data_IF_048690933509
#
_entry.id   IF_048690933509
#
_cell.length_a   1.000
_cell.length_b   1.000
_cell.length_c   1.000
_cell.angle_alpha   90.00
_cell.angle_beta   90.00
_cell.angle_gamma   90.00
#
_symmetry.space_group_name_H-M   'P 1'
#
loop_
_entity.id
_entity.type
_entity.pdbx_description
1 polymer ?
#
# COMPACT_ATOMS: atom_id res chain seq x y z
N UNK A 1 -34.00 -1.19 31.93
CA UNK A 1 -32.79 -0.43 31.33
C UNK A 1 -31.69 -1.27 30.50
N UNK A 2 -31.77 -0.95 28.98
CA UNK A 2 -30.89 -1.62 28.35
C UNK A 2 -30.23 -0.45 27.55
N UNK A 3 -29.46 0.13 27.80
CA UNK A 3 -28.58 1.22 27.19
C UNK A 3 -28.17 0.67 25.85
N UNK A 4 -28.33 1.79 24.54
CA UNK A 4 -27.88 1.04 23.61
C UNK A 4 -26.54 1.25 23.40
N UNK A 5 -25.71 1.05 22.40
CA UNK A 5 -24.22 1.41 22.53
C UNK A 5 -23.97 2.98 21.17
N UNK A 6 -23.66 3.50 21.83
CA UNK A 6 -23.12 4.93 21.20
C UNK A 6 -22.38 4.76 20.13
N UNK A 7 -23.22 4.70 18.70
CA UNK A 7 -21.87 4.88 17.83
C UNK A 7 -21.42 6.15 17.22
N UNK A 8 -20.30 6.25 17.51
CA UNK A 8 -18.92 7.03 17.48
C UNK A 8 -19.70 7.29 15.81
N UNK A 9 -19.50 8.75 15.78
CA UNK A 9 -19.53 9.49 14.46
C UNK A 9 -18.28 10.18 14.11
N UNK A 10 -17.37 9.37 13.25
CA UNK A 10 -16.31 10.84 12.80
C UNK A 10 -15.73 9.74 11.72
N UNK A 11 -15.54 8.41 11.40
CA UNK A 11 -14.54 7.61 10.57
C UNK A 11 -14.95 7.58 8.91
N UNK A 12 -16.14 7.73 8.62
CA UNK A 12 -16.33 7.50 7.09
C UNK A 12 -16.87 8.40 6.46
N UNK A 13 -16.39 9.54 6.42
CA UNK A 13 -16.38 10.88 5.93
C UNK A 13 -15.22 10.68 4.84
N UNK A 14 -13.77 10.81 5.76
CA UNK A 14 -11.97 10.90 4.91
C UNK A 14 -11.51 10.57 4.11
N UNK A 15 -12.28 8.92 4.50
CA UNK A 15 -11.53 8.30 2.91
C UNK A 15 -11.73 8.25 1.80
N UNK A 16 -13.12 8.56 1.67
CA UNK A 16 -14.17 8.85 0.54
C UNK A 16 -13.14 10.04 0.36
N UNK A 17 -13.06 11.59 0.56
CA UNK A 17 -12.15 12.64 0.36
C UNK A 17 -10.87 12.52 -0.71
N UNK A 18 -10.46 11.14 -0.08
CA UNK A 18 -8.81 11.32 -0.60
C UNK A 18 -8.68 10.21 -1.66
N UNK A 19 -9.35 9.66 -1.95
CA UNK A 19 -9.73 8.93 -3.37
C UNK A 19 -10.81 9.78 -4.22
N UNK A 20 -11.39 10.64 -4.10
CA UNK A 20 -11.80 11.90 -4.79
C UNK A 20 -10.77 12.70 -5.15
N UNK A 21 -9.77 12.53 -4.77
CA UNK A 21 -8.74 13.84 -5.32
C UNK A 21 -7.87 13.53 -6.40
N UNK A 22 -7.72 12.35 -6.36
CA UNK A 22 -6.91 11.71 -7.74
C UNK A 22 -7.29 11.90 -8.94
N UNK A 23 -8.60 11.56 -9.30
CA UNK A 23 -9.61 11.82 -10.25
C UNK A 23 -9.30 13.51 -10.17
N UNK A 24 -9.52 14.71 -9.65
CA UNK A 24 -10.02 15.99 -9.59
C UNK A 24 -8.62 16.38 -10.54
N UNK A 25 -7.32 16.11 -10.37
CA UNK A 25 -6.08 16.33 -10.87
C UNK A 25 -5.68 15.51 -12.59
N UNK A 26 -6.29 14.52 -12.43
CA UNK A 26 -6.62 14.04 -14.23
C UNK A 26 -8.03 14.44 -15.02
N UNK A 27 -8.97 14.69 -14.42
CA UNK A 27 -9.61 15.13 -15.30
C UNK A 27 -9.93 16.80 -16.16
N UNK A 28 -8.30 16.75 -16.13
CA UNK A 28 -8.51 18.34 -17.09
C UNK A 28 -8.33 17.68 -19.13
N UNK A 29 -7.58 16.74 -18.65
CA UNK A 29 -7.47 16.38 -20.33
C UNK A 29 -8.37 16.31 -21.65
N UNK A 30 -9.75 16.39 -21.16
CA UNK A 30 -11.25 16.62 -21.83
C UNK A 30 -11.08 15.31 -22.82
N UNK A 31 -10.29 13.96 -22.88
CA UNK A 31 -10.31 12.58 -23.08
C UNK A 31 -10.41 11.87 -21.98
N UNK A 32 -12.32 11.41 -22.06
CA UNK A 32 -12.32 10.28 -21.01
C UNK A 32 -12.30 8.77 -21.54
N UNK A 33 -11.19 8.63 -22.63
CA UNK A 33 -11.35 7.18 -22.97
C UNK A 33 -10.01 6.90 -23.73
N UNK A 34 -9.59 8.17 -23.17
CA UNK A 34 -7.73 7.50 -23.34
C UNK A 34 -7.39 6.77 -22.07
N UNK A 35 -6.39 5.86 -22.70
CA UNK A 35 -5.69 5.13 -21.24
C UNK A 35 -4.23 6.33 -20.70
N UNK A 36 -4.42 6.01 -19.42
CA UNK A 36 -3.51 7.28 -18.61
C UNK A 36 -2.01 7.18 -18.80
N UNK A 37 -1.53 7.63 -19.25
CA UNK A 37 0.11 8.24 -19.42
C UNK A 37 1.14 7.92 -18.42
N UNK A 38 2.34 7.16 -18.64
CA UNK A 38 2.45 7.58 -17.33
C UNK A 38 3.10 9.38 -16.79
N UNK A 39 3.55 9.76 -17.90
CA UNK A 39 3.48 11.45 -17.09
C UNK A 39 2.31 12.13 -16.36
N UNK A 40 1.22 11.31 -17.12
CA UNK A 40 -0.19 11.50 -16.02
C UNK A 40 -0.63 11.25 -14.60
N UNK A 41 -0.29 9.99 -14.69
CA UNK A 41 -0.29 9.15 -14.00
C UNK A 41 0.85 10.07 -12.54
N UNK A 42 2.12 10.65 -13.11
CA UNK A 42 3.15 10.51 -12.25
C UNK A 42 2.44 12.34 -11.59
N UNK A 43 1.83 13.13 -12.77
CA UNK A 43 1.64 14.46 -12.45
C UNK A 43 0.31 14.16 -11.42
N UNK A 44 -0.37 13.18 -11.42
CA UNK A 44 -2.24 13.19 -10.22
C UNK A 44 -0.91 12.78 -9.67
N UNK A 45 -0.26 11.76 -9.04
CA UNK A 45 0.37 11.18 -7.96
C UNK A 45 1.32 12.51 -6.79
N UNK A 46 1.83 13.58 -7.46
CA UNK A 46 2.42 14.44 -7.44
C UNK A 46 1.55 15.58 -6.74
N UNK A 47 0.30 16.10 -7.15
CA UNK A 47 -0.67 16.92 -7.32
C UNK A 47 -1.39 16.21 -5.98
N UNK A 48 -1.57 14.53 -5.77
CA UNK A 48 -2.24 14.38 -4.44
C UNK A 48 -1.43 14.25 -3.43
N UNK A 49 -0.03 13.94 -3.38
CA UNK A 49 0.93 14.21 -2.28
C UNK A 49 0.59 15.50 -1.70
N UNK A 50 0.99 16.91 -2.48
CA UNK A 50 0.64 18.18 -2.44
C UNK A 50 -0.44 18.33 -1.20
N UNK A 51 -1.71 18.06 -1.98
CA UNK A 51 -3.15 17.87 -1.04
C UNK A 51 -2.63 17.08 0.07
N UNK A 52 -2.38 16.04 -0.12
CA UNK A 52 -2.63 15.40 1.45
C UNK A 52 -1.33 16.12 2.68
N UNK A 53 -0.67 16.82 2.07
CA UNK A 53 0.63 17.21 3.21
C UNK A 53 -0.46 18.74 3.49
N UNK A 54 -0.81 19.28 2.34
CA UNK A 54 -1.79 20.65 2.83
C UNK A 54 -2.66 20.14 3.86
N UNK A 55 -3.43 18.40 3.87
CA UNK A 55 -4.66 18.75 4.83
C UNK A 55 -4.39 17.96 5.68
N UNK A 56 -3.47 16.67 6.05
CA UNK A 56 -2.94 15.76 7.08
C UNK A 56 -1.43 16.13 7.10
N UNK A 57 -0.89 16.46 6.62
CA UNK A 57 0.85 16.98 6.87
C UNK A 57 1.61 15.73 6.72
N UNK A 58 2.49 15.37 5.94
CA UNK A 58 3.29 14.70 5.69
C UNK A 58 4.42 14.48 6.90
N UNK A 59 5.22 13.23 7.10
CA UNK A 59 6.17 13.25 7.78
C UNK A 59 7.14 13.23 7.45
N UNK A 60 8.46 14.16 7.53
CA UNK A 60 9.30 14.21 7.23
C UNK A 60 10.39 13.71 8.25
N UNK A 61 11.31 12.38 8.35
CA UNK A 61 11.77 12.07 9.26
C UNK A 61 13.24 11.94 8.53
N UNK A 62 14.46 12.15 8.82
CA UNK A 62 15.67 11.43 8.30
C UNK A 62 15.90 9.60 8.31
N UNK A 63 15.78 9.15 9.62
CA UNK A 63 15.75 7.74 10.08
C UNK A 63 14.25 7.19 8.96
N UNK A 64 13.10 7.75 9.32
CA UNK A 64 12.10 7.14 8.29
C UNK A 64 12.57 7.05 7.09
N UNK A 65 12.56 7.96 6.63
CA UNK A 65 13.07 7.78 4.68
C UNK A 65 14.22 7.05 4.61
N UNK A 66 15.32 6.80 5.41
CA UNK A 66 16.28 5.63 4.84
C UNK A 66 16.10 4.23 5.47
N UNK A 67 15.08 4.01 6.50
CA UNK A 67 14.29 2.75 6.77
C UNK A 67 13.36 2.83 5.51
N UNK A 68 12.23 3.29 5.32
CA UNK A 68 11.70 3.13 4.15
C UNK A 68 12.25 2.72 2.40
N UNK A 69 13.53 3.91 2.38
CA UNK A 69 14.28 3.50 0.90
C UNK A 69 15.46 2.06 0.85
N UNK A 70 15.70 1.87 2.21
CA UNK A 70 15.80 0.38 2.46
C UNK A 70 15.04 -0.71 2.40
N UNK A 71 13.82 -0.35 2.56
CA UNK A 71 12.63 -1.16 2.32
C UNK A 71 11.93 -1.62 0.82
N UNK A 72 12.39 -0.73 0.27
CA UNK A 72 11.65 -0.30 -1.27
C UNK A 72 12.88 -1.17 -1.66
N UNK A 73 13.99 -0.66 -1.87
CA UNK A 73 15.23 -1.22 -2.35
C UNK A 73 15.54 -2.57 -2.17
N UNK A 74 15.14 -3.02 -1.03
CA UNK A 74 14.66 -4.62 -0.82
C UNK A 74 13.97 -5.63 -1.99
N UNK A 75 12.92 -4.60 -1.91
CA UNK A 75 11.39 -5.37 -2.28
C UNK A 75 11.52 -5.18 -4.19
N UNK A 76 12.80 -3.82 -4.65
CA UNK A 76 12.84 -3.49 -6.23
C UNK A 76 14.17 -3.87 -6.14
N UNK A 77 15.22 -4.14 -5.26
CA UNK A 77 16.58 -4.77 -5.90
C UNK A 77 16.89 -5.86 -6.53
N UNK A 78 18.01 -5.87 -7.28
CA UNK A 78 18.38 -6.55 -8.56
C UNK A 78 18.09 -8.47 -8.79
N UNK A 79 17.59 -9.57 -7.94
CA UNK A 79 17.56 -10.45 -7.80
C UNK A 79 15.67 -10.69 -8.86
N UNK A 80 15.43 -10.30 -10.00
CA UNK A 80 14.79 -10.28 -10.50
C UNK A 80 14.42 -11.23 -11.16
N UNK A 81 14.97 -11.91 -12.47
CA UNK A 81 14.63 -12.24 -13.60
C UNK A 81 13.55 -13.92 -13.34
N UNK A 82 14.34 -14.82 -12.82
CA UNK A 82 13.65 -15.58 -12.70
C UNK A 82 12.28 -16.00 -12.14
N UNK A 83 12.16 -15.30 -10.97
CA UNK A 83 10.98 -15.18 -10.01
C UNK A 83 9.57 -14.17 -9.96
N UNK A 84 9.66 -14.01 -11.06
CA UNK A 84 8.83 -12.73 -11.15
C UNK A 84 8.33 -12.74 -12.52
N UNK A 85 9.16 -13.29 -13.67
CA UNK A 85 8.62 -13.44 -14.99
C UNK A 85 7.43 -15.13 -15.24
N UNK A 86 6.97 -15.23 -13.81
CA UNK A 86 5.89 -15.80 -14.47
C UNK A 86 3.95 -15.00 -13.88
N UNK A 87 4.30 -13.89 -13.65
CA UNK A 87 3.28 -12.68 -12.83
C UNK A 87 3.42 -11.85 -13.74
N UNK A 88 4.38 -10.82 -14.34
CA UNK A 88 5.09 -9.83 -15.00
C UNK A 88 5.15 -9.97 -16.34
N UNK A 89 4.57 -9.40 -17.58
CA UNK A 89 5.01 -9.40 -19.02
C UNK A 89 6.94 -8.77 -18.61
N UNK A 90 7.16 -8.85 -19.61
CA UNK A 90 8.63 -7.90 -19.71
C UNK A 90 8.38 -6.97 -19.45
N UNK A 91 7.66 -5.71 -19.75
CA UNK A 91 7.50 -4.27 -20.42
C UNK A 91 7.44 -4.18 -18.89
N UNK A 92 5.88 -4.54 -17.55
CA UNK A 92 5.87 -4.51 -16.20
C UNK A 92 7.42 -4.53 -15.88
N UNK A 93 8.14 -5.99 -16.03
CA UNK A 93 9.40 -5.85 -15.24
C UNK A 93 10.59 -4.26 -15.62
N UNK A 94 10.62 -4.31 -16.44
CA UNK A 94 11.26 -2.91 -17.28
C UNK A 94 10.83 -1.78 -16.44
N UNK A 95 9.11 -1.25 -16.67
CA UNK A 95 8.87 -0.32 -16.05
C UNK A 95 9.24 -0.32 -14.73
N UNK A 96 9.10 -2.07 -13.80
CA UNK A 96 9.19 -1.77 -12.15
C UNK A 96 10.33 -1.18 -11.88
N UNK A 97 12.12 -1.41 -12.40
CA UNK A 97 12.76 -1.24 -12.13
C UNK A 97 13.41 0.28 -12.28
N UNK A 98 12.23 1.00 -13.11
CA UNK A 98 12.62 2.19 -13.70
C UNK A 98 11.60 3.63 -12.64
N UNK A 99 10.79 2.64 -11.96
CA UNK A 99 9.67 3.42 -11.05
C UNK A 99 10.46 4.41 -10.06
N UNK A 100 10.58 5.61 -9.50
CA UNK A 100 11.14 5.77 -8.30
C UNK A 100 10.21 5.43 -7.19
N UNK A 101 10.42 4.12 -6.85
CA UNK A 101 10.27 4.28 -5.25
C UNK A 101 9.93 4.91 -4.21
N UNK A 102 9.16 5.22 -3.74
CA UNK A 102 8.99 5.99 -2.51
C UNK A 102 7.88 5.89 -1.64
N UNK A 103 7.95 5.63 -0.39
CA UNK A 103 7.10 5.67 0.35
C UNK A 103 7.08 7.23 1.48
N UNK A 104 5.51 7.38 2.04
CA UNK A 104 5.04 8.59 2.40
C UNK A 104 4.41 8.29 3.61
N UNK A 105 4.94 9.00 4.65
CA UNK A 105 4.17 9.05 5.67
C UNK A 105 3.13 9.98 5.94
N UNK A 106 1.89 9.83 5.59
CA UNK A 106 0.51 10.65 6.35
C UNK A 106 0.32 11.06 7.90
N UNK A 107 0.27 11.70 8.55
CA UNK A 107 -0.33 11.64 9.76
C UNK A 107 -1.93 11.76 10.13
N UNK A 108 -2.44 10.37 10.03
CA UNK A 108 -3.44 10.20 10.12
C UNK A 108 -3.31 8.67 11.07
N UNK A 109 -4.18 8.77 12.11
CA UNK A 109 -4.04 7.76 13.44
C UNK A 109 -4.78 6.46 12.91
N UNK A 110 -5.78 6.37 11.87
CA UNK A 110 -6.45 5.29 11.55
C UNK A 110 -5.23 4.32 10.27
N UNK A 111 -5.34 3.31 11.02
CA UNK A 111 -3.80 2.05 10.34
C UNK A 111 -4.50 1.83 8.28
N UNK A 112 -3.95 2.02 7.70
CA UNK A 112 -4.17 2.96 6.00
C UNK A 112 -2.64 2.61 5.32
N UNK A 113 -2.66 2.62 4.18
CA UNK A 113 -1.92 2.44 2.90
C UNK A 113 -2.63 2.20 1.67
N UNK A 114 -1.59 2.84 0.95
CA UNK A 114 -2.84 3.02 -0.29
C UNK A 114 -1.43 3.36 -1.71
N UNK A 115 -1.34 2.97 -2.83
CA UNK A 115 -0.79 3.69 -3.53
C UNK A 115 -1.27 4.55 -4.68
N UNK A 116 -0.40 5.75 -4.82
CA UNK A 116 -0.96 7.06 -5.82
C UNK A 116 -0.59 6.40 -7.25
N UNK A 117 -0.21 5.64 -7.57
CA UNK A 117 0.78 5.40 -8.88
C UNK A 117 2.19 5.92 -9.04
N UNK A 118 2.92 5.99 -10.03
CA UNK A 118 4.33 6.47 -10.69
C UNK A 118 5.21 6.34 -9.34
N UNK A 119 4.94 5.58 -8.65
CA UNK A 119 6.03 4.53 -8.08
C UNK A 119 6.17 5.21 -6.17
N UNK A 120 4.94 6.09 -6.03
CA UNK A 120 4.70 6.74 -4.73
C UNK A 120 3.68 5.42 -4.33
N UNK A 121 4.17 5.30 -2.81
CA UNK A 121 2.68 4.60 -1.72
C UNK A 121 2.98 5.52 -0.31
N UNK A 122 1.77 5.63 -0.02
CA UNK A 122 1.42 6.85 1.18
C UNK A 122 1.14 5.51 2.12
N UNK A 123 1.89 5.44 3.61
CA UNK A 123 1.47 4.78 4.55
C UNK A 123 0.82 6.12 5.46
N UNK A 124 0.22 5.33 6.59
CA UNK A 124 -0.20 6.41 7.82
C UNK A 124 0.49 5.86 8.97
N UNK A 125 0.57 7.11 9.68
CA UNK A 125 1.23 7.20 11.04
C UNK A 125 0.75 5.87 11.66
N UNK A 126 -0.90 5.74 11.65
CA UNK A 126 -1.27 4.53 12.51
C UNK A 126 -0.86 3.32 12.09
N UNK A 127 -1.19 2.90 10.54
CA UNK A 127 -0.32 1.83 9.99
C UNK A 127 0.88 1.60 10.38
N UNK A 128 2.23 2.81 10.40
CA UNK A 128 3.49 2.09 10.75
C UNK A 128 3.54 2.02 12.90
N UNK A 129 2.55 2.61 13.22
CA UNK A 129 2.69 2.02 14.93
C UNK A 129 2.18 0.60 14.88
N UNK A 130 1.12 0.20 14.14
CA UNK A 130 0.59 -1.19 14.33
C UNK A 130 1.59 -2.21 13.88
N UNK A 131 2.45 -2.18 12.99
CA UNK A 131 3.48 -2.80 12.69
C UNK A 131 4.38 -2.99 13.82
N UNK A 132 4.19 -4.85 13.98
CA UNK A 132 5.33 -5.24 15.13
C UNK A 132 6.77 -5.29 14.78
N UNK A 133 6.96 -5.33 13.46
CA UNK A 133 8.43 -5.76 12.79
C UNK A 133 8.58 -4.98 11.51
N UNK A 134 9.80 -5.43 11.13
CA UNK A 134 10.14 -4.31 9.61
C UNK A 134 9.61 -5.56 8.37
N UNK A 135 9.34 -6.70 8.58
CA UNK A 135 8.87 -7.41 8.10
C UNK A 135 7.24 -7.56 7.52
N UNK A 136 6.08 -6.98 8.85
CA UNK A 136 5.11 -6.24 8.83
C UNK A 136 5.13 -4.84 7.93
N UNK A 137 6.04 -4.09 7.80
CA UNK A 137 5.81 -2.96 7.21
C UNK A 137 6.12 -3.01 5.80
N UNK A 138 7.20 -3.81 5.61
CA UNK A 138 7.73 -4.29 4.35
C UNK A 138 6.50 -5.28 3.55
N UNK A 139 5.77 -5.46 4.35
CA UNK A 139 4.20 -6.58 3.48
C UNK A 139 3.19 -5.47 3.23
N UNK A 140 2.76 -4.25 3.99
CA UNK A 140 2.25 -3.79 3.70
C UNK A 140 2.80 -3.04 2.23
N UNK A 141 4.26 -2.43 2.15
CA UNK A 141 4.49 -1.78 0.88
C UNK A 141 4.78 -2.68 -0.01
N UNK A 142 4.95 -3.89 -0.10
CA UNK A 142 5.18 -4.84 -1.18
C UNK A 142 3.53 -5.03 -1.37
N UNK A 143 2.40 -5.21 -0.45
CA UNK A 143 0.95 -5.35 -1.15
C UNK A 143 0.88 -3.77 -2.12
N UNK A 144 0.96 -2.37 -1.76
CA UNK A 144 0.79 -1.62 -2.07
C UNK A 144 1.66 -1.55 -3.89
N UNK A 145 2.84 -1.75 -4.01
CA UNK A 145 3.40 -1.80 -4.38
C UNK A 145 3.76 -3.03 -5.73
N UNK A 146 3.02 -4.39 -5.49
CA UNK A 146 1.90 -4.84 -6.56
C UNK A 146 0.64 -4.50 -7.02
N UNK A 147 -0.07 -3.87 -6.10
CA UNK A 147 -1.32 -2.88 -6.95
C UNK A 147 -1.00 -2.03 -8.25
N UNK A 148 0.54 -1.59 -8.18
CA UNK A 148 1.12 -0.33 -9.18
C UNK A 148 1.70 -1.61 -10.56
N UNK A 149 1.98 -2.69 -10.24
CA UNK A 149 3.32 -3.56 -10.76
C UNK A 149 1.86 -4.53 -11.56
N UNK A 150 0.89 -4.58 -10.71
CA UNK A 150 -0.24 -5.03 -11.90
C UNK A 150 -1.34 -4.07 -12.50
N UNK A 151 -0.86 -3.04 -12.53
CA UNK A 151 -1.98 -1.67 -13.11
C UNK A 151 -2.70 -1.78 -12.43
N UNK A 152 -3.43 -2.64 -11.01
CA UNK A 152 -4.41 -2.23 -10.51
C UNK A 152 -4.49 -0.41 -10.30
N UNK A 153 -3.52 -0.12 -10.09
CA UNK A 153 -3.90 1.23 -9.63
C UNK A 153 -4.08 2.15 -11.10
N UNK A 154 -3.66 2.29 -11.85
CA UNK A 154 -3.75 2.61 -13.35
C UNK A 154 -5.44 2.47 -13.76
N UNK A 155 -6.09 1.01 -13.22
CA UNK A 155 -7.38 0.43 -14.05
C UNK A 155 -8.27 1.45 -12.73
N UNK A 156 -7.83 1.66 -11.69
CA UNK A 156 -8.64 2.43 -10.70
C UNK A 156 -9.32 3.54 -11.07
N UNK A 157 -7.69 4.49 -11.64
CA UNK A 157 -7.70 5.72 -11.76
C UNK A 157 -8.50 5.33 -12.91
N UNK A 158 -8.33 5.14 -14.18
CA UNK A 158 -8.92 5.21 -15.42
C UNK A 158 -10.59 4.98 -14.99
N UNK A 159 -11.05 3.93 -13.92
CA UNK A 159 -12.38 3.67 -14.32
C UNK A 159 -13.06 4.89 -13.45
N UNK A 160 -12.48 5.68 -12.41
CA UNK A 160 -12.52 6.78 -11.84
C UNK A 160 -13.13 7.46 -12.51
N UNK A 161 -12.27 8.10 -13.52
CA UNK A 161 -11.97 9.25 -14.95
C UNK A 161 -13.34 8.90 -15.67
N UNK A 162 -14.02 7.83 -15.96
CA UNK A 162 -15.07 7.40 -16.78
C UNK A 162 -16.46 6.97 -15.85
N UNK A 163 -16.56 6.27 -14.88
CA UNK A 163 -17.44 6.96 -14.16
C UNK A 163 -17.82 7.23 -12.42
N UNK A 164 -16.66 8.10 -12.30
CA UNK A 164 -16.74 9.20 -11.04
C UNK A 164 -16.70 8.32 -9.50
N UNK A 165 -16.52 6.79 -10.50
CA UNK A 165 -16.19 6.05 -8.73
C UNK A 165 -15.21 5.71 -7.55
N UNK A 166 -15.33 5.90 -6.80
CA UNK A 166 -13.59 5.78 -5.86
C UNK A 166 -12.67 4.77 -6.90
N UNK A 167 -11.60 5.43 -6.96
CA UNK A 167 -10.39 4.80 -7.43
C UNK A 167 -9.84 3.55 -6.53
N UNK A 168 -10.52 3.58 -4.88
CA UNK A 168 -9.61 2.40 -4.11
C UNK A 168 -10.72 1.32 -3.98
N UNK A 169 -11.50 1.52 -5.06
CA UNK A 169 -12.12 -0.18 -5.03
C UNK A 169 -11.62 -0.62 -5.76
N UNK A 170 -11.29 -2.39 -4.87
CA UNK A 170 -10.37 -3.51 -6.05
C UNK A 170 -10.86 -4.63 -5.32
N UNK A 171 -11.08 -5.56 -6.86
CA UNK A 171 -11.96 -6.45 -6.66
C UNK A 171 -10.90 -7.88 -5.41
N UNK A 172 -11.77 -8.60 -5.37
CA UNK A 172 -10.87 -10.01 -4.95
C UNK A 172 -10.25 -10.58 -5.48
N UNK A 173 -10.09 -10.42 -6.66
CA UNK A 173 -9.61 -10.83 -7.69
C UNK A 173 -7.72 -10.66 -7.45
N UNK A 174 -7.97 -8.68 -7.65
CA UNK A 174 -6.89 -7.92 -7.60
C UNK A 174 -6.05 -8.05 -6.46
N UNK A 175 -6.88 -8.08 -5.22
CA UNK A 175 -6.28 -7.86 -3.80
C UNK A 175 -5.53 -9.52 -3.94
N UNK A 176 -6.15 -10.45 -4.36
CA UNK A 176 -5.31 -12.11 -4.14
C UNK A 176 -4.19 -11.87 -5.01
N UNK A 177 -3.90 -11.00 -6.18
CA UNK A 177 -2.82 -11.14 -7.03
C UNK A 177 -2.34 -9.96 -6.23
N UNK A 178 -2.45 -9.18 -6.15
CA UNK A 178 -1.70 -8.20 -5.10
C UNK A 178 -0.75 -9.00 -3.97
N UNK A 179 -1.81 -10.04 -3.32
CA UNK A 179 -1.26 -10.27 -1.93
C UNK A 179 0.12 -11.78 -2.72
N UNK A 180 -0.16 -12.32 -3.67
CA UNK A 180 0.36 -13.35 -4.07
C UNK A 180 2.05 -12.39 -4.62
N UNK A 181 1.79 -11.64 -5.60
CA UNK A 181 2.95 -10.94 -5.84
C UNK A 181 3.64 -10.09 -4.47
N UNK A 182 3.11 -9.54 -3.83
CA UNK A 182 3.49 -9.00 -2.49
C UNK A 182 4.62 -9.99 -1.78
N UNK A 183 4.15 -11.56 -1.68
CA UNK A 183 4.47 -12.17 -1.29
C UNK A 183 6.35 -12.86 -1.50
N UNK A 184 5.97 -12.71 -2.91
CA UNK A 184 7.60 -13.28 -3.79
C UNK A 184 8.36 -11.71 -3.65
N UNK A 185 7.49 -10.66 -3.73
CA UNK A 185 8.77 -9.50 -3.31
C UNK A 185 9.23 -9.52 -2.16
N UNK A 186 8.07 -9.69 -1.09
CA UNK A 186 8.56 -10.01 0.43
C UNK A 186 9.86 -11.01 0.22
N UNK A 187 9.69 -12.37 -0.12
CA UNK A 187 10.64 -13.47 -0.37
C UNK A 187 12.21 -13.05 -0.98
N UNK A 188 11.69 -12.35 -2.19
CA UNK A 188 13.22 -11.82 -2.84
C UNK A 188 13.83 -10.76 -1.73
N UNK A 189 13.34 -10.22 -1.47
CA UNK A 189 13.40 -8.92 -0.09
C UNK A 189 14.08 -9.05 1.18
N UNK A 190 14.18 -10.92 1.19
CA UNK A 190 14.51 -11.71 2.21
C UNK A 190 13.93 -11.33 3.25
N UNK A 191 12.70 -11.01 3.42
CA UNK A 191 12.16 -11.10 4.96
C UNK A 191 11.52 -12.18 5.20
N UNK A 192 10.89 -12.31 6.71
CA UNK A 192 10.08 -13.36 7.01
C UNK A 192 8.82 -13.49 7.13
N UNK A 193 8.27 -14.33 6.08
CA UNK A 193 6.78 -14.20 5.60
C UNK A 193 5.76 -14.98 6.31
N UNK A 194 6.79 -15.63 7.30
CA UNK A 194 5.72 -15.58 8.97
C UNK A 194 5.69 -14.46 9.30
N UNK A 195 5.88 -13.35 9.64
CA UNK A 195 5.51 -12.21 10.27
C UNK A 195 4.96 -11.16 9.49
N UNK A 196 4.85 -11.20 8.30
CA UNK A 196 4.20 -10.44 7.38
C UNK A 196 2.97 -10.57 6.99
N UNK A 197 2.11 -11.31 7.47
CA UNK A 197 0.98 -11.89 7.38
C UNK A 197 -0.12 -10.80 8.17
N UNK A 198 0.40 -10.54 9.22
CA UNK A 198 -0.32 -9.74 10.52
C UNK A 198 -0.34 -8.99 9.79
N UNK A 199 0.45 -7.97 9.43
CA UNK A 199 -0.06 -6.76 8.42
C UNK A 199 -0.99 -6.67 7.34
N UNK A 200 -0.75 -7.80 6.56
CA UNK A 200 -1.69 -7.57 5.57
C UNK A 200 -3.39 -7.60 5.72
N UNK A 201 -3.60 -8.35 6.61
CA UNK A 201 -5.00 -8.60 7.38
C UNK A 201 -5.02 -7.20 7.84
N UNK A 202 -4.71 -6.17 8.16
CA UNK A 202 -5.15 -5.01 9.12
C UNK A 202 -5.54 -3.95 7.45
N UNK A 203 -4.73 -4.07 5.84
CA UNK A 203 -4.60 -3.39 5.16
C UNK A 203 -5.73 -2.88 4.44
N UNK A 204 -7.12 -3.07 4.83
CA UNK A 204 -8.32 -2.85 4.11
C UNK A 204 -9.84 -2.53 5.55
N UNK A 205 -9.96 -1.18 5.84
CA UNK A 205 -10.74 -1.10 6.57
C UNK A 205 -11.40 0.55 5.39
N UNK A 206 -10.84 0.50 4.44
CA UNK A 206 -11.32 1.36 3.00
C UNK A 206 -12.77 0.70 2.27
N UNK A 207 -13.87 1.83 1.90
CA UNK A 207 -14.61 1.52 1.25
C UNK A 207 -15.77 0.38 0.66
N UNK A 208 -16.57 0.76 1.54
CA UNK A 208 -17.86 0.58 0.80
C UNK A 208 -18.79 0.01 0.43
N UNK A 209 -18.70 -1.14 -0.16
CA UNK A 209 -19.28 -2.31 0.30
C UNK A 209 -19.02 -3.66 1.11
N UNK A 210 -19.52 -3.81 1.85
CA UNK A 210 -19.63 -5.01 2.47
C UNK A 210 -19.59 -6.50 1.55
N UNK A 211 -18.13 -6.76 1.07
CA UNK A 211 -17.51 -7.58 0.18
C UNK A 211 -18.10 -9.54 0.32
N UNK A 212 -19.73 -9.42 1.36
CA UNK A 212 -19.72 -10.23 1.99
C UNK A 212 -19.39 -10.87 3.44
N UNK A 213 -19.94 -11.23 4.64
CA UNK A 213 -19.37 -11.68 5.55
C UNK A 213 -17.52 -12.12 5.57
N UNK A 214 -17.52 -13.08 4.45
CA UNK A 214 -16.65 -13.73 4.47
C UNK A 214 -15.35 -13.70 3.35
N UNK A 215 -15.08 -12.04 3.07
CA UNK A 215 -14.28 -11.69 1.87
C UNK A 215 -12.56 -11.75 2.99
N UNK A 216 -12.47 -11.38 3.84
CA UNK A 216 -11.62 -11.31 4.52
C UNK A 216 -11.15 -12.86 4.97
N UNK A 217 -11.98 -13.51 5.28
CA UNK A 217 -11.79 -15.06 5.18
C UNK A 217 -11.09 -15.99 4.11
N UNK A 218 -11.89 -15.05 2.93
CA UNK A 218 -10.99 -16.43 1.93
C UNK A 218 -10.15 -15.37 1.36
N UNK A 219 -9.57 -14.13 1.66
CA UNK A 219 -8.27 -13.68 1.38
C UNK A 219 -6.99 -14.05 1.88
N UNK A 220 -7.52 -14.50 3.44
CA UNK A 220 -6.59 -14.96 4.58
C UNK A 220 -6.84 -16.47 4.14
N UNK A 221 -7.47 -17.65 3.48
CA UNK A 221 -7.54 -18.41 3.16
C UNK A 221 -6.31 -19.03 2.21
N UNK A 222 -6.59 -18.08 1.13
CA UNK A 222 -5.87 -17.96 -0.33
C UNK A 222 -4.30 -17.72 -0.01
N UNK A 223 -3.85 -16.43 0.95
CA UNK A 223 -2.48 -15.83 1.44
C UNK A 223 -1.92 -17.42 2.51
N UNK A 224 -2.85 -17.86 3.21
CA UNK A 224 -1.80 -19.28 3.81
C UNK A 224 -1.69 -19.87 2.80
N UNK A 225 -2.45 -20.95 1.80
CA UNK A 225 -2.17 -21.38 0.75
C UNK A 225 -0.97 -21.45 -0.46
N UNK A 226 -0.79 -19.84 -0.22
CA UNK A 226 0.06 -18.95 -0.85
C UNK A 226 1.35 -19.12 -0.62
N UNK A 227 1.42 -19.53 1.03
CA UNK A 227 2.58 -19.20 1.28
C UNK A 227 3.20 -20.85 1.75
N UNK A 228 2.51 -22.05 1.28
CA UNK A 228 3.09 -23.38 1.81
C UNK A 228 3.97 -23.23 0.17
N UNK A 229 4.19 -22.74 -1.24
CA UNK A 229 5.05 -22.21 -2.02
C UNK A 229 6.17 -21.57 -1.28
N UNK A 230 6.24 -21.64 -0.44
CA UNK A 230 7.67 -21.24 -0.26
C UNK A 230 8.61 -21.70 1.07
N UNK A 231 9.59 -21.63 1.25
CA UNK A 231 10.67 -22.46 2.10
C UNK A 231 9.69 -21.77 3.39
N UNK A 232 9.61 -22.34 4.04
CA UNK A 232 9.29 -22.27 5.81
C UNK A 232 10.28 -21.53 6.74
N UNK A 233 11.69 -21.99 6.17
CA UNK A 233 13.11 -21.24 6.63
C UNK A 233 14.03 -20.96 5.77
N UNK A 234 13.86 -19.69 5.61
CA UNK A 234 14.85 -18.72 5.13
C UNK A 234 15.55 -17.96 6.17
N UNK A 235 17.14 -18.17 6.14
CA UNK A 235 17.82 -16.77 7.03
C UNK A 235 17.63 -15.65 6.14
N UNK A 236 15.91 -14.99 7.16
CA UNK A 236 15.29 -13.75 7.21
C UNK A 236 15.85 -12.73 7.85
N UNK A 237 15.80 -11.59 7.32
CA UNK A 237 16.17 -10.47 8.01
C UNK A 237 15.73 -10.69 9.40
N UNK A 238 15.49 -10.38 10.68
CA UNK A 238 15.04 -10.07 11.90
C UNK A 238 14.83 -8.44 11.54
N UNK A 239 13.84 -8.26 12.04
CA UNK A 239 13.61 -6.44 12.73
C UNK A 239 14.56 -5.40 12.66
N UNK A 240 14.84 -4.44 12.12
CA UNK A 240 16.27 -4.05 12.31
C UNK A 240 16.20 -3.20 13.18
N UNK A 241 17.10 -2.91 13.82
CA UNK A 241 17.74 -2.04 15.11
C UNK A 241 17.32 -0.65 14.51
N UNK A 242 17.42 -0.15 13.22
CA UNK A 242 16.65 0.98 12.51
C UNK A 242 14.88 0.79 12.62
N UNK A 243 14.24 -0.17 11.91
CA UNK A 243 12.67 -0.29 12.76
C UNK A 243 12.49 0.49 14.31
N UNK A 244 12.77 -0.52 14.78
CA UNK A 244 12.88 -0.30 16.37
C UNK A 244 13.46 0.95 16.98
N UNK A 245 14.06 1.37 16.18
CA UNK A 245 14.72 2.78 17.00
C UNK A 245 13.02 3.97 15.92
N UNK A 246 12.86 3.65 14.35
CA UNK A 246 11.66 5.11 14.42
C UNK A 246 10.79 4.69 15.10
N UNK A 247 9.93 3.35 14.98
CA UNK A 247 8.99 2.95 16.00
C UNK A 247 8.81 4.01 17.39
N UNK A 248 10.30 3.74 17.94
CA UNK A 248 10.05 4.50 19.40
C UNK A 248 10.14 5.98 19.85
N UNK A 249 10.75 6.40 18.22
CA UNK A 249 10.81 8.12 18.24
C UNK A 249 9.54 8.54 17.68
N UNK A 250 8.49 7.67 16.99
CA UNK A 250 7.05 8.73 16.69
C UNK A 250 6.26 7.84 17.76
N UNK A 251 6.35 6.91 18.59
CA UNK A 251 5.55 6.60 19.56
C UNK A 251 5.78 7.61 20.49
N UNK A 252 6.92 8.35 20.97
CA UNK A 252 7.62 9.56 21.96
C UNK A 252 6.36 11.03 21.33
N UNK A 253 7.13 11.02 20.20
CA UNK A 253 6.55 11.95 19.71
C UNK A 253 4.80 12.88 19.75
N UNK A 254 3.99 11.45 19.60
CA UNK A 254 2.84 11.15 20.17
C UNK A 254 2.53 11.78 21.43
N UNK A 255 3.18 11.52 22.76
CA UNK A 255 3.14 11.26 24.24
C UNK A 255 2.67 13.24 24.12
N UNK A 256 3.74 13.61 23.51
CA UNK A 256 4.15 14.85 23.83
C UNK A 256 3.48 16.38 23.35
N UNK A 257 2.44 16.16 22.63
CA UNK A 257 1.59 16.86 21.53
C UNK A 257 0.07 16.40 22.20
#
# INVERSE_FOLDING_TARGET
MRSSPRLLPGSFRHTAQIIVLVAAFVAWDGCTTARVRPATEAQASTATLEWLDQQYGLVYDRPLERLLHKITGRLSGTVYGSALETDLSREQIVRYRELPWQVFVMREATPNAFSLGAGAVVVTSGMLLETRSEAELAAVIAHEMAHQLLGHTTSALEKQRQTGAPAATFSLEDELAADRLGLKLLFVGRYQLSEALSAIAIGRQLGGESLGPDWLTLRMANLHQELDQYPQHLPATESSREFNRVRRHLALGRASS
#
